data_IF_820691673305
#
_entry.id   IF_820691673305
#
_cell.length_a   1.000
_cell.length_b   1.000
_cell.length_c   1.000
_cell.angle_alpha   90.00
_cell.angle_beta   90.00
_cell.angle_gamma   90.00
#
_symmetry.space_group_name_H-M   'P 1'
#
loop_
_entity.id
_entity.type
_entity.pdbx_description
1 polymer ?
#
# COMPACT_ATOMS: atom_id res chain seq x y z
N UNK A 1 -13.43 -8.96 -21.36
CA UNK A 1 -12.23 -10.28 -20.60
C UNK A 1 -10.74 -8.53 -20.33
N UNK A 2 -11.04 -8.43 -18.92
CA UNK A 2 -10.20 -6.75 -18.47
C UNK A 2 -8.35 -8.18 -18.17
N UNK A 3 -7.40 -7.71 -18.63
CA UNK A 3 -6.39 -8.63 -18.57
C UNK A 3 -5.92 -8.21 -17.20
N UNK A 4 -6.21 -9.15 -15.92
CA UNK A 4 -5.66 -8.93 -14.69
C UNK A 4 -4.21 -8.43 -14.88
N UNK A 5 -3.64 -7.60 -14.16
CA UNK A 5 -2.42 -7.24 -13.98
C UNK A 5 -1.26 -7.40 -12.95
N UNK A 6 -0.51 -7.65 -13.05
CA UNK A 6 -0.24 -8.33 -11.36
C UNK A 6 1.40 -7.46 -11.10
N UNK A 7 1.23 -7.02 -10.28
CA UNK A 7 2.96 -6.20 -9.81
C UNK A 7 3.40 -7.22 -8.82
N UNK A 8 4.38 -7.27 -9.04
CA UNK A 8 5.20 -8.33 -7.59
C UNK A 8 6.24 -7.47 -7.21
N UNK A 9 6.49 -7.70 -5.96
CA UNK A 9 7.03 -7.03 -4.58
C UNK A 9 7.70 -7.35 -3.98
N UNK A 10 9.06 -7.76 -4.12
CA UNK A 10 9.94 -8.77 -3.67
C UNK A 10 10.89 -7.82 -2.68
N UNK A 11 10.92 -7.86 -1.62
CA UNK A 11 11.53 -7.32 -0.53
C UNK A 11 12.57 -8.44 0.56
N UNK A 12 14.04 -8.34 0.56
CA UNK A 12 14.59 -9.26 1.36
C UNK A 12 16.00 -8.42 2.14
N UNK A 13 16.04 -8.49 3.67
CA UNK A 13 16.72 -7.67 4.37
C UNK A 13 16.42 -6.06 3.72
N UNK A 14 15.51 -5.36 3.67
CA UNK A 14 15.82 -4.33 2.97
C UNK A 14 14.64 -3.65 3.28
N UNK A 15 14.27 -2.41 2.59
CA UNK A 15 13.30 -1.48 2.65
C UNK A 15 13.04 -1.43 0.94
N UNK A 16 11.35 -1.60 0.81
CA UNK A 16 10.73 -1.33 -0.24
C UNK A 16 9.67 -0.39 -0.38
N UNK A 17 9.49 1.22 -0.72
CA UNK A 17 8.42 1.79 -0.82
C UNK A 17 7.57 2.04 -2.53
N UNK A 18 6.39 1.91 -2.49
CA UNK A 18 5.76 2.02 -3.65
C UNK A 18 4.89 3.21 -3.29
N UNK A 19 5.26 4.65 -3.94
CA UNK A 19 4.26 5.95 -3.19
C UNK A 19 3.47 6.37 -4.54
N UNK A 20 2.65 6.73 -4.21
CA UNK A 20 2.18 8.04 -4.98
C UNK A 20 1.42 6.80 -6.46
N UNK A 21 1.50 7.78 -7.63
CA UNK A 21 0.93 7.01 -8.89
C UNK A 21 1.67 5.66 -9.24
N UNK A 22 1.86 4.82 -9.20
CA UNK A 22 2.86 4.14 -8.80
C UNK A 22 2.43 2.72 -10.07
N UNK A 23 1.34 2.61 -10.40
CA UNK A 23 0.83 1.34 -10.51
C UNK A 23 -0.90 1.61 -11.06
N UNK A 24 -1.37 1.14 -11.67
CA UNK A 24 -3.01 0.92 -12.22
C UNK A 24 -3.70 -1.13 -12.21
N UNK A 25 -2.74 -1.81 -11.09
CA UNK A 25 -2.54 -3.10 -10.94
C UNK A 25 -3.58 -3.62 -10.31
N UNK A 26 -4.32 -4.47 -10.57
CA UNK A 26 -5.63 -5.15 -9.73
C UNK A 26 -5.26 -5.94 -8.72
N UNK A 27 -4.08 -6.93 -8.95
CA UNK A 27 -3.35 -7.97 -8.00
C UNK A 27 -1.27 -7.48 -7.86
N UNK A 28 -1.33 -7.98 -6.81
CA UNK A 28 -0.31 -7.94 -6.46
C UNK A 28 0.07 -8.96 -5.80
N UNK A 29 1.88 -9.29 -6.00
CA UNK A 29 2.03 -10.95 -5.33
C UNK A 29 3.36 -10.26 -4.55
N UNK A 30 3.49 -9.43 -3.21
CA UNK A 30 4.34 -9.22 -2.00
C UNK A 30 5.48 -10.37 -1.32
N UNK A 31 6.42 -10.35 -1.38
CA UNK A 31 7.05 -11.23 -0.73
C UNK A 31 8.25 -10.76 -0.15
N UNK A 32 8.26 -10.77 1.24
CA UNK A 32 8.93 -10.30 2.00
C UNK A 32 9.52 -11.46 2.87
N UNK A 33 11.02 -10.97 3.13
CA UNK A 33 11.78 -11.52 4.46
C UNK A 33 12.59 -10.53 4.59
N UNK A 34 12.72 -10.59 6.38
CA UNK A 34 13.32 -10.14 6.95
C UNK A 34 13.28 -8.07 6.72
N UNK A 35 12.54 -7.68 5.93
CA UNK A 35 12.02 -6.50 5.24
C UNK A 35 11.03 -5.10 5.77
N UNK A 36 10.69 -4.45 5.01
CA UNK A 36 9.48 -3.46 5.25
C UNK A 36 9.21 -2.61 3.70
N UNK A 37 8.43 -3.37 3.41
CA UNK A 37 7.72 -3.03 2.20
C UNK A 37 6.13 -1.93 2.61
N UNK A 38 6.44 -0.82 1.99
CA UNK A 38 4.91 0.12 2.07
C UNK A 38 4.49 0.34 0.61
N UNK A 39 3.29 0.08 0.35
CA UNK A 39 2.37 0.72 -0.61
C UNK A 39 1.35 1.36 -0.50
N UNK A 40 1.92 2.35 -1.20
CA UNK A 40 0.28 3.69 -1.49
C UNK A 40 -0.41 3.11 -2.33
N UNK A 41 -1.89 2.70 -2.36
CA UNK A 41 -3.09 2.13 -2.64
C UNK A 41 -3.49 3.50 -2.77
N UNK A 42 -3.64 4.71 -2.85
CA UNK A 42 -4.06 5.83 -2.66
C UNK A 42 -4.51 5.97 -4.10
N UNK A 43 -3.68 6.15 -4.98
CA UNK A 43 -4.34 5.82 -6.40
C UNK A 43 -5.94 5.88 -7.07
N UNK A 44 -6.46 6.68 -7.57
CA UNK A 44 -7.38 6.54 -8.21
C UNK A 44 -7.62 5.90 -9.45
N UNK A 45 -6.38 5.59 -10.07
CA UNK A 45 -6.06 4.74 -11.55
C UNK A 45 -6.21 3.27 -11.14
N UNK A 46 -5.86 2.97 -9.14
CA UNK A 46 -6.08 1.42 -9.12
C UNK A 46 -7.64 1.36 -9.02
N UNK A 47 -7.97 -0.11 -9.77
CA UNK A 47 -9.11 -0.38 -9.77
C UNK A 47 -9.81 -0.92 -8.12
N UNK A 48 -11.18 -0.68 -8.28
CA UNK A 48 -11.51 -1.24 -7.24
C UNK A 48 -11.62 -2.38 -6.24
N UNK A 49 -11.44 -3.82 -7.20
CA UNK A 49 -11.66 -4.99 -6.63
C UNK A 49 -9.90 -5.35 -6.82
N UNK A 50 -9.89 -5.56 -5.57
CA UNK A 50 -7.98 -5.59 -5.50
C UNK A 50 -7.58 -6.70 -4.63
N UNK A 51 -6.80 -7.80 -4.94
CA UNK A 51 -6.07 -8.82 -4.40
C UNK A 51 -4.79 -8.91 -4.33
N UNK A 52 -4.25 -9.02 -3.18
CA UNK A 52 -3.04 -8.63 -2.46
C UNK A 52 -2.09 -10.37 -1.98
N UNK A 53 -1.66 -11.15 -2.69
CA UNK A 53 -0.90 -12.09 -2.31
C UNK A 53 0.36 -11.90 -1.05
N UNK A 54 0.22 -12.30 -0.36
CA UNK A 54 1.42 -12.30 0.82
C UNK A 54 2.16 -13.76 1.36
N UNK A 55 3.49 -13.31 0.82
CA UNK A 55 4.63 -14.40 1.70
C UNK A 55 5.22 -13.25 2.44
N UNK A 56 5.38 -13.83 4.00
CA UNK A 56 6.04 -12.67 4.78
C UNK A 56 6.49 -13.11 5.75
N UNK A 57 8.06 -13.26 5.83
CA UNK A 57 8.54 -13.57 6.86
C UNK A 57 9.37 -12.56 7.70
N UNK A 58 9.19 -12.67 8.97
CA UNK A 58 9.78 -10.96 9.68
C UNK A 58 10.14 -10.22 9.07
N UNK A 59 8.68 -9.69 8.48
CA UNK A 59 8.52 -8.74 7.81
C UNK A 59 7.25 -7.64 8.45
N UNK A 60 7.12 -6.60 7.88
CA UNK A 60 6.11 -5.24 7.82
C UNK A 60 5.79 -5.05 6.72
N UNK A 61 4.49 -4.95 6.34
CA UNK A 61 3.81 -4.61 5.21
C UNK A 61 2.78 -3.07 5.93
N UNK A 62 3.11 -2.13 5.09
CA UNK A 62 2.56 -0.73 5.57
C UNK A 62 1.73 -0.32 4.05
N UNK A 63 0.03 -0.75 4.42
CA UNK A 63 -0.92 -0.27 3.33
C UNK A 63 -1.46 1.28 3.86
N UNK A 64 -0.90 2.52 2.98
CA UNK A 64 -1.99 3.17 2.24
C UNK A 64 -2.80 3.28 1.59
N UNK A 65 -3.99 3.76 2.77
CA UNK A 65 -5.42 3.69 1.54
C UNK A 65 -6.26 5.07 1.50
N UNK A 66 -7.04 4.44 0.69
CA UNK A 66 -8.27 5.65 0.92
C UNK A 66 -8.98 6.02 1.96
N UNK A 67 -9.59 6.53 2.20
CA UNK A 67 -10.17 6.99 3.69
C UNK A 67 -11.85 6.17 3.98
N UNK A 68 -11.86 5.41 2.67
CA UNK A 68 -13.55 4.75 2.35
C UNK A 68 -12.90 3.17 2.14
N UNK A 69 -10.98 3.01 1.91
CA UNK A 69 -11.14 1.43 1.40
C UNK A 69 -11.22 0.75 2.84
N UNK A 70 -11.59 -0.62 2.36
CA UNK A 70 -11.93 -1.65 3.25
C UNK A 70 -11.04 -3.22 2.99
N UNK A 71 -10.23 -3.60 4.23
CA UNK A 71 -9.70 -4.84 4.15
C UNK A 71 -10.38 -6.07 4.71
N UNK A 72 -10.48 -6.77 3.57
CA UNK A 72 -10.91 -8.16 3.81
C UNK A 72 -9.84 -9.33 4.43
N UNK A 73 -9.26 -9.68 5.43
CA UNK A 73 -8.02 -10.26 5.01
C UNK A 73 -8.22 -11.97 6.06
N UNK A 74 -9.72 -12.31 6.03
CA UNK A 74 -9.52 -13.86 6.80
C UNK A 74 -8.96 -14.67 6.27
N UNK A 75 -8.51 -14.81 5.01
CA UNK A 75 -7.74 -15.89 4.04
C UNK A 75 -6.26 -15.45 4.37
N UNK A 76 -5.59 -14.28 5.22
CA UNK A 76 -4.37 -14.48 5.49
C UNK A 76 -3.79 -15.43 7.33
N UNK A 77 -2.86 -16.39 6.77
CA UNK A 77 -2.56 -17.10 7.32
C UNK A 77 -1.44 -16.24 8.40
N UNK A 78 -1.30 -17.24 9.62
CA UNK A 78 -0.49 -16.77 10.55
C UNK A 78 -0.31 -17.68 11.31
N UNK A 79 0.63 -18.37 10.92
CA UNK A 79 1.52 -19.77 11.49
C UNK A 79 2.09 -19.50 12.47
N UNK A 80 3.04 -18.13 12.83
CA UNK A 80 3.65 -17.33 14.23
C UNK A 80 3.01 -16.51 14.71
N UNK A 81 3.72 -15.62 15.35
CA UNK A 81 3.38 -14.22 15.61
C UNK A 81 3.20 -13.70 14.73
N UNK A 82 1.92 -12.81 14.68
CA UNK A 82 1.78 -11.74 13.50
C UNK A 82 0.13 -11.26 13.75
N UNK A 83 0.26 -10.30 12.85
CA UNK A 83 -1.54 -9.39 13.13
C UNK A 83 -1.38 -8.98 11.92
N UNK A 84 -2.57 -8.25 11.85
CA UNK A 84 -3.22 -6.81 10.59
C UNK A 84 -3.17 -5.64 12.10
N UNK A 85 -3.04 -4.54 11.43
CA UNK A 85 -3.54 -3.46 12.82
C UNK A 85 -4.51 -2.85 11.56
N UNK A 86 -5.18 -1.89 11.93
CA UNK A 86 -6.32 -1.33 11.29
C UNK A 86 -7.30 -0.21 12.17
N UNK A 87 -6.44 0.61 12.72
CA UNK A 87 -6.58 1.28 13.89
C UNK A 87 -7.97 2.31 13.76
N UNK A 88 -7.55 2.79 12.42
CA UNK A 88 -8.32 3.98 11.56
C UNK A 88 -9.67 3.99 11.60
N UNK A 89 -9.69 2.07 10.87
CA UNK A 89 -10.94 1.68 9.90
C UNK A 89 -11.14 2.47 9.14
N UNK A 90 -12.54 2.31 8.07
CA UNK A 90 -13.11 2.92 6.71
C UNK A 90 -13.72 4.37 7.33
N UNK A 91 -13.67 5.30 7.03
CA UNK A 91 -14.43 6.70 7.11
C UNK A 91 -14.96 6.94 6.04
N UNK A 92 -16.18 8.09 5.61
CA UNK A 92 -16.33 8.81 4.74
C UNK A 92 -17.19 8.29 3.94
N UNK A 93 -17.22 7.92 2.18
CA UNK A 93 -17.20 7.55 1.52
C UNK A 93 -16.98 6.01 1.26
N UNK A 94 -18.10 4.99 0.98
CA UNK A 94 -17.34 3.94 0.48
C UNK A 94 -16.41 3.30 -0.40
N UNK A 95 -15.28 2.98 -0.21
CA UNK A 95 -13.90 2.99 -0.86
C UNK A 95 -13.89 1.30 -1.39
N UNK A 96 -12.89 1.35 -1.54
CA UNK A 96 -12.44 0.07 -2.58
C UNK A 96 -12.43 -1.05 -1.58
N UNK A 97 -12.83 -2.04 -1.95
CA UNK A 97 -12.30 -3.94 -1.23
C UNK A 97 -11.05 -4.37 -1.43
N UNK A 98 -10.41 -4.80 -0.45
CA UNK A 98 -9.12 -5.48 -1.07
C UNK A 98 -8.65 -6.12 -0.33
N UNK A 99 -8.50 -7.58 -1.24
CA UNK A 99 -8.32 -8.64 -0.30
C UNK A 99 -7.12 -9.52 -0.37
N UNK A 100 -6.54 -9.43 1.32
CA UNK A 100 -5.42 -10.42 1.21
C UNK A 100 -5.79 -11.50 1.56
N UNK A 101 -4.58 -12.43 1.24
CA UNK A 101 -4.25 -13.66 1.13
C UNK A 101 -3.26 -14.05 1.29
N UNK A 102 -2.59 -15.33 1.90
CA UNK A 102 -1.60 -15.67 1.57
C UNK A 102 -0.99 -15.94 3.22
N UNK A 103 0.55 -16.01 3.68
CA UNK A 103 1.04 -16.43 5.03
C UNK A 103 1.74 -15.06 5.38
N UNK A 104 1.88 -14.99 6.46
CA UNK A 104 2.66 -14.30 7.14
C UNK A 104 3.16 -14.56 8.71
N UNK A 105 4.39 -15.09 8.77
CA UNK A 105 5.06 -15.73 9.99
C UNK A 105 5.95 -14.71 10.44
N UNK A 106 5.86 -14.38 11.84
CA UNK A 106 6.46 -12.99 12.84
C UNK A 106 6.17 -11.96 12.38
N UNK A 107 5.06 -11.45 11.39
CA UNK A 107 5.49 -10.34 10.71
C UNK A 107 3.58 -9.87 11.15
N UNK A 108 3.83 -7.91 10.53
CA UNK A 108 3.03 -6.89 10.74
C UNK A 108 2.46 -6.64 9.56
N UNK A 109 0.78 -6.31 9.58
CA UNK A 109 0.42 -6.02 8.02
C UNK A 109 -0.08 -4.36 8.99
N UNK A 110 -0.06 -3.35 8.51
CA UNK A 110 -0.48 -2.04 8.91
C UNK A 110 -1.15 -1.47 7.94
N UNK A 111 -2.33 -1.39 8.14
CA UNK A 111 -3.61 -0.46 7.19
C UNK A 111 -3.31 1.68 8.25
N UNK A 112 -2.85 2.25 7.08
CA UNK A 112 -2.87 3.91 7.26
C UNK A 112 -4.32 4.36 6.21
N UNK A 113 -4.47 5.34 6.99
CA UNK A 113 -6.22 5.93 6.27
C UNK A 113 -5.10 7.02 6.45
N UNK A 114 -6.48 8.19 6.11
CA UNK A 114 -6.35 9.87 6.60
C UNK A 114 -4.69 10.36 6.41
N UNK A 115 -4.87 11.41 7.10
CA UNK A 115 -3.50 12.10 8.06
C UNK A 115 -2.74 11.41 7.87
N UNK A 116 -2.70 9.94 8.33
CA UNK A 116 -1.78 8.98 8.82
C UNK A 116 -1.09 8.41 7.59
N UNK A 117 -1.79 8.31 6.79
CA UNK A 117 -1.01 7.57 5.15
C UNK A 117 -0.26 8.89 4.48
N UNK A 118 -1.22 9.94 4.71
CA UNK A 118 -0.44 11.18 3.85
C UNK A 118 1.04 11.40 4.74
N UNK A 119 1.09 11.84 5.86
CA UNK A 119 2.39 11.49 7.06
C UNK A 119 3.20 10.62 6.29
N UNK A 120 2.81 9.24 6.47
CA UNK A 120 3.81 7.95 5.85
C UNK A 120 4.39 8.29 4.61
N UNK A 121 3.35 8.96 3.92
CA UNK A 121 4.10 9.04 2.23
C UNK A 121 5.19 10.10 2.33
N UNK A 122 4.71 11.19 2.97
CA UNK A 122 5.71 12.26 3.08
C UNK A 122 7.19 12.11 3.75
N UNK A 123 7.13 11.09 4.89
CA UNK A 123 8.44 11.00 5.49
C UNK A 123 9.25 9.96 4.80
N UNK A 124 9.66 10.04 3.20
CA UNK A 124 10.55 9.41 2.63
C UNK A 124 10.78 9.84 1.69
N UNK A 125 12.18 9.32 0.91
CA UNK A 125 12.83 10.42 0.32
C UNK A 125 12.37 10.20 -1.31
N UNK A 126 11.36 9.85 -1.45
CA UNK A 126 10.45 9.60 -2.96
C UNK A 126 9.55 10.96 -2.80
N UNK A 127 9.01 11.43 -1.49
CA UNK A 127 8.42 12.47 -1.58
C UNK A 127 9.69 13.33 -1.76
N UNK A 128 10.14 14.28 -1.14
CA UNK A 128 11.59 15.15 -1.69
C UNK A 128 11.54 14.84 -2.92
N UNK A 129 12.04 13.98 -3.89
CA UNK A 129 11.95 13.54 -5.18
C UNK A 129 11.24 14.23 -5.95
N UNK A 130 9.80 13.88 -5.46
CA UNK A 130 8.74 14.53 -5.96
C UNK A 130 8.55 15.76 -5.73
N UNK A 131 8.48 16.31 -4.58
CA UNK A 131 8.64 18.04 -4.12
C UNK A 131 9.72 18.78 -4.92
N UNK A 132 10.97 18.37 -5.01
CA UNK A 132 11.96 19.34 -6.28
C UNK A 132 11.36 19.04 -7.74
N UNK A 133 10.85 17.83 -8.20
CA UNK A 133 10.06 17.70 -9.68
C UNK A 133 9.43 18.54 -9.45
N UNK A 134 8.36 18.72 -8.78
CA UNK A 134 6.99 19.34 -8.70
C UNK A 134 7.34 20.97 -8.47
N UNK A 135 7.99 21.22 -8.04
CA UNK A 135 8.82 22.95 -7.84
C UNK A 135 9.54 23.02 -9.04
N UNK A 136 10.04 22.70 -9.50
CA UNK A 136 11.02 22.38 -10.62
C UNK A 136 9.61 22.57 -12.08
N UNK A 137 8.82 21.79 -11.81
CA UNK A 137 7.38 21.82 -13.03
C UNK A 137 6.45 22.77 -13.05
N UNK A 138 5.85 23.27 -11.51
CA UNK A 138 5.48 24.35 -11.84
C UNK A 138 3.97 23.69 -11.01
N UNK A 139 4.06 22.27 -10.85
CA UNK A 139 2.90 20.81 -10.50
C UNK A 139 2.87 21.24 -9.32
N UNK A 140 1.64 20.10 -8.53
CA UNK A 140 2.07 19.49 -7.07
C UNK A 140 2.41 18.78 -7.20
N UNK A 141 3.00 17.60 -5.88
CA UNK A 141 3.47 16.54 -5.52
C UNK A 141 2.06 15.18 -5.79
N UNK A 142 2.47 13.95 -6.01
CA UNK A 142 1.56 13.04 -6.18
C UNK A 142 1.68 12.06 -4.99
N UNK A 143 3.07 12.54 -4.42
CA UNK A 143 2.76 11.03 -2.85
C UNK A 143 1.78 11.80 -2.05
N UNK A 144 2.18 12.88 -1.44
CA UNK A 144 1.61 13.12 -0.36
C UNK A 144 0.12 13.46 -0.61
N UNK A 145 -0.44 13.23 -1.77
CA UNK A 145 -1.75 13.08 -2.40
C UNK A 145 -2.10 12.58 -3.85
N UNK A 146 -2.05 11.38 -3.76
CA UNK A 146 -2.01 10.67 -5.22
C UNK A 146 -3.33 11.20 -6.18
N UNK A 147 -4.45 11.67 -5.60
CA UNK A 147 -5.70 11.74 -6.12
C UNK A 147 -5.59 13.16 -6.30
N UNK A 148 -4.74 13.78 -6.18
CA UNK A 148 -5.11 15.40 -6.77
C UNK A 148 -4.73 16.03 -8.17
N UNK A 149 -4.43 14.69 -8.78
CA UNK A 149 -3.98 14.94 -10.34
C UNK A 149 -4.77 14.86 -11.22
N UNK A 150 -6.52 15.07 -10.94
CA UNK A 150 -7.55 14.50 -11.87
C UNK A 150 -8.04 15.74 -12.00
#
# INVERSE_FOLDING_TARGET
MTSKTTERILADHTVTKRLGNWTAADSYDVRGRDASVVLDLRSPDIPNDLQIHLELHHSTVKLLLADGDTIDHWDVRWPAKGRLKDTQGPTGEAGRRIHLYGTAVNSEIRVHRGGVAIISAMLSREYLDDALSARREGRHTTVDDPARGH
#
